data_IF_928590008728
#
_entry.id   IF_928590008728
#
_cell.length_a   1.000
_cell.length_b   1.000
_cell.length_c   1.000
_cell.angle_alpha   90.00
_cell.angle_beta   90.00
_cell.angle_gamma   90.00
#
_symmetry.space_group_name_H-M   'P 1'
#
loop_
_entity.id
_entity.type
_entity.pdbx_description
1 polymer ?
#
# COMPACT_ATOMS: atom_id res chain seq x y z
N UNK A 1 -11.21 -13.61 -10.33
CA UNK A 1 -10.66 -12.04 -10.87
C UNK A 1 -12.49 -11.69 -10.02
N UNK A 2 -12.17 -10.57 -9.20
CA UNK A 2 -13.05 -10.07 -8.74
C UNK A 2 -13.39 -9.08 -10.15
N UNK A 3 -15.00 -9.45 -10.36
CA UNK A 3 -14.72 -7.65 -11.73
C UNK A 3 -15.66 -6.97 -10.85
N UNK A 4 -16.00 -5.74 -11.72
CA UNK A 4 -16.64 -4.62 -10.73
C UNK A 4 -18.40 -5.39 -10.43
N UNK A 5 -18.76 -6.24 -10.91
CA UNK A 5 -19.80 -7.10 -10.41
C UNK A 5 -19.74 -7.67 -8.51
N UNK A 6 -18.75 -7.30 -8.10
CA UNK A 6 -18.12 -7.31 -6.59
C UNK A 6 -18.60 -6.12 -5.91
N UNK A 7 -18.50 -4.88 -6.41
CA UNK A 7 -18.74 -3.43 -5.83
C UNK A 7 -20.40 -3.28 -5.85
N UNK A 8 -21.01 -3.96 -6.91
CA UNK A 8 -22.89 -3.93 -7.05
C UNK A 8 -23.68 -4.91 -5.88
N UNK A 9 -22.50 -5.62 -5.04
CA UNK A 9 -23.33 -6.42 -3.89
C UNK A 9 -22.68 -5.57 -2.45
N UNK A 10 -22.13 -4.39 -2.95
CA UNK A 10 -22.12 -3.39 -1.37
C UNK A 10 -22.81 -2.67 -1.64
N UNK A 11 -23.65 -1.88 -3.06
CA UNK A 11 -24.39 -1.34 -2.75
C UNK A 11 -26.42 -2.04 -3.15
N UNK A 12 -26.43 -2.53 -2.57
CA UNK A 12 -27.18 -3.28 -2.69
C UNK A 12 -28.97 -2.59 -3.25
N UNK A 13 -29.11 -1.19 -2.53
CA UNK A 13 -30.25 -0.58 -2.89
C UNK A 13 -29.63 -0.17 -4.18
N UNK A 14 -29.15 0.98 -4.90
CA UNK A 14 -28.61 0.72 -5.87
C UNK A 14 -28.45 -0.44 -7.15
N UNK A 15 -27.79 -1.58 -7.14
CA UNK A 15 -28.07 -2.24 -8.10
C UNK A 15 -28.74 -3.28 -8.10
N UNK A 16 -29.99 -3.26 -7.17
CA UNK A 16 -31.39 -3.91 -7.56
C UNK A 16 -32.20 -2.57 -8.87
N UNK A 17 -31.27 -2.03 -8.86
CA UNK A 17 -31.89 -0.68 -10.18
C UNK A 17 -31.21 -0.76 -10.87
N UNK A 18 -30.40 -1.29 -11.26
CA UNK A 18 -29.48 -1.13 -12.42
C UNK A 18 -29.24 -2.62 -13.62
N UNK A 19 -29.34 -2.06 -14.58
CA UNK A 19 -28.69 -3.35 -15.52
C UNK A 19 -27.60 -3.47 -15.65
N UNK A 20 -27.24 -4.92 -15.43
CA UNK A 20 -25.69 -5.07 -15.83
C UNK A 20 -24.81 -3.81 -17.21
N UNK A 21 -23.81 -3.37 -16.57
CA UNK A 21 -22.93 -2.21 -17.45
C UNK A 21 -23.50 -0.87 -17.81
N UNK A 22 -24.44 -0.03 -16.57
CA UNK A 22 -24.59 1.21 -16.85
C UNK A 22 -23.82 1.86 -16.38
N UNK A 23 -24.09 2.84 -17.08
CA UNK A 23 -22.90 4.35 -16.73
C UNK A 23 -23.53 4.90 -15.45
N UNK A 24 -22.94 6.42 -15.52
CA UNK A 24 -22.45 6.67 -14.05
C UNK A 24 -23.82 7.93 -14.65
N UNK A 25 -24.58 8.39 -16.10
CA UNK A 25 -25.67 8.86 -16.32
C UNK A 25 -26.96 7.92 -15.94
N UNK A 26 -26.78 6.17 -16.50
CA UNK A 26 -27.65 5.60 -15.96
C UNK A 26 -28.07 5.24 -14.54
N UNK A 27 -27.19 5.73 -13.43
CA UNK A 27 -27.52 5.99 -12.49
C UNK A 27 -27.85 7.11 -11.70
N UNK A 28 -27.69 7.92 -12.17
CA UNK A 28 -27.98 9.44 -11.93
C UNK A 28 -29.45 9.30 -12.10
N UNK A 29 -29.96 8.65 -13.07
CA UNK A 29 -31.53 8.93 -13.62
C UNK A 29 -32.33 7.88 -12.76
N UNK A 30 -31.59 6.59 -12.08
CA UNK A 30 -31.95 5.92 -11.78
C UNK A 30 -32.47 6.14 -9.63
N UNK A 31 -31.37 6.84 -9.29
CA UNK A 31 -31.52 7.92 -7.74
C UNK A 31 -32.59 8.82 -7.70
N UNK A 32 -33.02 9.95 -9.38
CA UNK A 32 -34.22 10.72 -9.66
C UNK A 32 -34.98 10.11 -8.92
N UNK A 33 -35.33 8.66 -9.26
CA UNK A 33 -36.56 8.26 -9.27
C UNK A 33 -36.74 7.37 -8.15
N UNK A 34 -36.05 7.47 -7.51
CA UNK A 34 -36.03 6.70 -5.59
C UNK A 34 -36.71 7.49 -5.20
N UNK A 35 -36.88 7.17 -4.10
CA UNK A 35 -37.89 7.82 -2.51
C UNK A 35 -36.21 8.38 -1.87
N UNK A 36 -36.45 9.81 -1.43
CA UNK A 36 -35.85 10.34 -0.55
C UNK A 36 -34.44 9.18 0.68
N UNK A 37 -35.65 8.34 1.13
CA UNK A 37 -35.41 7.49 1.94
C UNK A 37 -34.08 6.23 1.25
N UNK A 38 -34.58 5.94 0.18
CA UNK A 38 -33.83 5.12 -0.29
C UNK A 38 -32.18 5.44 -1.10
N UNK A 39 -32.46 7.10 -1.53
CA UNK A 39 -31.31 7.96 -1.72
C UNK A 39 -30.48 7.75 -0.85
N UNK A 40 -30.60 8.16 0.51
CA UNK A 40 -29.76 8.17 1.37
C UNK A 40 -29.06 7.13 2.01
N UNK A 41 -30.19 5.82 1.63
CA UNK A 41 -29.91 4.46 2.36
C UNK A 41 -28.37 3.95 1.07
N UNK A 42 -28.56 4.31 -0.03
CA UNK A 42 -27.61 4.14 -0.72
C UNK A 42 -26.33 4.91 -0.70
N UNK A 43 -26.54 6.37 -0.31
CA UNK A 43 -25.25 7.13 0.54
C UNK A 43 -24.63 6.14 1.27
N UNK A 44 -25.54 5.81 2.04
CA UNK A 44 -24.93 5.30 3.55
C UNK A 44 -23.86 3.72 2.90
N UNK A 45 -24.63 3.20 2.04
CA UNK A 45 -24.05 1.98 1.77
C UNK A 45 -22.79 2.26 1.13
N UNK A 46 -22.61 3.31 -0.06
CA UNK A 46 -21.51 3.65 -0.88
C UNK A 46 -20.46 4.13 0.30
N UNK A 47 -20.92 5.00 1.20
CA UNK A 47 -19.82 5.20 2.05
C UNK A 47 -19.48 4.68 3.23
N UNK A 48 -19.88 3.42 3.27
CA UNK A 48 -19.34 2.00 4.14
C UNK A 48 -18.26 1.21 3.47
N UNK A 49 -18.47 1.50 2.15
CA UNK A 49 -17.34 1.14 0.75
C UNK A 49 -16.56 2.00 0.55
N UNK A 50 -16.60 3.05 0.73
CA UNK A 50 -15.34 4.01 0.58
C UNK A 50 -14.79 3.99 1.60
N UNK A 51 -14.78 3.88 3.36
CA UNK A 51 -14.04 3.99 3.73
C UNK A 51 -13.80 2.37 4.06
N UNK A 52 -14.15 1.42 3.51
CA UNK A 52 -13.59 -0.26 3.33
C UNK A 52 -12.06 -0.10 2.20
N UNK A 53 -12.44 0.73 1.21
CA UNK A 53 -11.58 0.90 0.37
C UNK A 53 -10.49 1.67 0.90
N UNK A 54 -10.66 2.71 1.51
CA UNK A 54 -9.62 3.58 2.34
C UNK A 54 -8.81 3.07 2.93
N UNK A 55 -9.29 2.09 3.86
CA UNK A 55 -8.41 1.16 5.01
C UNK A 55 -7.67 0.21 4.26
N UNK A 56 -8.08 -0.37 2.62
CA UNK A 56 -7.03 -0.99 1.93
C UNK A 56 -6.30 -0.04 1.28
N UNK A 57 -6.65 1.15 1.06
CA UNK A 57 -4.93 2.15 0.46
C UNK A 57 -4.10 2.43 1.87
N UNK A 58 -5.14 2.14 2.38
CA UNK A 58 -3.92 2.90 4.06
C UNK A 58 -2.51 1.87 4.13
N UNK A 59 -3.17 0.07 4.42
CA UNK A 59 -2.45 -0.73 4.32
C UNK A 59 -1.79 -1.15 3.22
N UNK A 60 -2.28 -0.57 2.46
CA UNK A 60 -1.27 -0.98 0.69
C UNK A 60 -0.39 0.22 0.77
N UNK A 61 -0.47 1.27 1.51
CA UNK A 61 0.67 2.32 1.26
C UNK A 61 1.31 1.87 2.48
N UNK A 62 1.62 1.47 3.88
CA UNK A 62 2.19 0.60 4.62
C UNK A 62 3.20 -0.66 3.90
N UNK A 63 2.47 -1.41 3.00
CA UNK A 63 3.45 -2.54 2.41
C UNK A 63 3.91 -1.45 1.24
N UNK A 64 4.04 -0.78 0.65
CA UNK A 64 4.48 0.15 -0.28
C UNK A 64 5.69 0.86 0.36
N UNK A 65 5.48 1.18 1.84
CA UNK A 65 6.78 1.86 2.14
C UNK A 65 7.45 1.53 2.88
N UNK A 66 6.93 0.03 3.42
CA UNK A 66 8.05 -1.24 4.02
C UNK A 66 8.99 -1.54 2.49
N UNK A 67 8.33 -2.02 1.50
CA UNK A 67 9.24 -2.32 -0.15
C UNK A 67 9.95 -1.22 -0.51
N UNK A 68 9.89 0.50 0.11
CA UNK A 68 10.13 1.03 -0.54
C UNK A 68 11.73 2.27 0.43
N UNK A 69 11.78 1.28 1.74
CA UNK A 69 13.08 1.60 2.55
C UNK A 69 14.30 1.43 2.09
N UNK A 70 14.92 2.77 2.19
CA UNK A 70 16.36 3.18 2.09
C UNK A 70 17.36 2.15 1.77
N UNK A 71 17.13 1.22 2.80
CA UNK A 71 18.12 0.05 2.38
C UNK A 71 18.34 -0.73 1.15
N UNK A 72 16.74 -0.90 0.38
CA UNK A 72 16.57 -1.54 -1.00
C UNK A 72 17.32 -0.45 -1.99
N UNK A 73 17.80 0.71 -1.70
CA UNK A 73 18.35 1.87 -2.37
C UNK A 73 17.79 1.58 -3.76
N UNK A 74 18.04 1.44 -4.74
CA UNK A 74 17.14 1.52 -6.26
C UNK A 74 16.13 0.43 -6.50
N UNK A 75 16.73 -0.58 -6.11
CA UNK A 75 15.68 -1.81 -6.05
C UNK A 75 14.43 -1.60 -4.77
N UNK A 76 13.92 -0.78 -4.26
CA UNK A 76 13.55 -0.01 -3.42
C UNK A 76 12.10 -0.26 -4.54
N UNK A 77 10.90 -0.45 -3.41
CA UNK A 77 9.31 -0.15 -5.52
C UNK A 77 9.18 0.69 -5.61
N UNK A 78 9.43 1.71 -4.75
CA UNK A 78 9.56 3.53 -5.07
C UNK A 78 10.32 4.20 -6.56
N UNK A 79 11.42 3.26 -5.85
CA UNK A 79 12.89 3.95 -6.64
C UNK A 79 12.57 3.25 -8.03
N UNK A 80 12.32 1.76 -8.20
CA UNK A 80 12.41 1.30 -9.57
C UNK A 80 11.34 1.46 -10.11
N UNK A 81 10.13 2.11 -9.78
CA UNK A 81 9.25 2.93 -10.36
C UNK A 81 9.41 4.63 -10.97
N UNK A 82 10.58 4.77 -10.87
CA UNK A 82 11.18 6.48 -11.05
C UNK A 82 10.64 7.49 -9.89
N UNK A 83 10.08 7.01 -8.84
CA UNK A 83 9.52 7.79 -7.54
C UNK A 83 10.63 7.60 -6.33
N UNK A 84 10.85 9.44 -6.08
CA UNK A 84 11.77 9.23 -4.94
C UNK A 84 11.22 9.00 -3.44
N UNK A 85 9.86 8.29 -3.22
CA UNK A 85 9.21 8.17 -2.53
C UNK A 85 7.96 7.16 -2.39
N UNK A 86 7.40 6.59 -1.64
CA UNK A 86 6.54 5.60 -1.38
C UNK A 86 5.41 6.57 -1.63
N UNK A 87 5.29 8.06 -0.89
CA UNK A 87 4.21 8.64 -0.56
C UNK A 87 4.11 9.17 -2.40
N UNK A 88 5.27 9.60 -2.79
CA UNK A 88 5.15 10.14 -3.98
C UNK A 88 4.64 8.97 -5.31
N UNK A 89 4.73 7.76 -5.27
CA UNK A 89 4.18 6.64 -5.72
C UNK A 89 2.84 6.36 -5.73
N UNK A 90 2.67 6.69 -4.27
CA UNK A 90 0.95 6.30 -4.07
C UNK A 90 0.48 8.09 -4.55
N UNK A 91 0.59 8.89 -4.22
CA UNK A 91 -0.03 10.17 -4.97
C UNK A 91 -0.27 10.22 -6.34
N UNK A 92 0.72 9.34 -7.05
CA UNK A 92 0.59 9.43 -9.09
C UNK A 92 -0.47 8.34 -9.05
N UNK A 93 -0.41 6.94 -8.26
CA UNK A 93 -1.17 6.21 -8.56
C UNK A 93 -2.63 6.06 -8.44
N UNK A 94 -3.03 6.81 -6.95
CA UNK A 94 -4.15 7.18 -6.18
C UNK A 94 -4.96 8.89 -7.19
N UNK A 95 -3.83 9.68 -7.74
CA UNK A 95 -4.28 11.01 -7.90
C UNK A 95 -4.75 11.98 -6.41
N UNK A 96 -4.55 10.99 -5.42
CA UNK A 96 -4.43 11.68 -4.12
C UNK A 96 -3.89 13.15 -4.04
N UNK A 97 -4.06 14.12 -3.12
CA UNK A 97 -3.12 15.14 -2.65
C UNK A 97 -1.83 14.27 -1.83
N UNK A 98 -0.50 15.47 -2.02
CA UNK A 98 1.22 14.64 -1.84
C UNK A 98 0.52 14.91 -0.04
N UNK A 99 -0.61 15.24 1.02
CA UNK A 99 -0.77 15.34 2.56
C UNK A 99 -1.43 13.96 3.07
N UNK A 100 -2.78 13.81 1.76
CA UNK A 100 -2.88 12.47 1.71
C UNK A 100 -2.45 11.27 1.48
N UNK A 101 -1.31 11.23 0.61
CA UNK A 101 -0.58 10.62 0.67
C UNK A 101 0.49 9.91 1.58
N UNK A 102 0.78 11.49 2.04
CA UNK A 102 1.76 11.27 2.93
C UNK A 102 1.10 10.72 4.43
N UNK A 103 -0.09 10.99 4.60
CA UNK A 103 -0.68 10.44 5.58
C UNK A 103 -0.43 9.16 6.00
N UNK A 104 -1.69 8.16 4.66
CA UNK A 104 -1.97 7.17 4.41
C UNK A 104 -0.77 6.48 4.67
N UNK A 105 0.65 6.45 4.07
CA UNK A 105 2.00 6.27 4.34
C UNK A 105 2.35 6.10 5.94
N UNK A 106 2.22 7.07 6.26
CA UNK A 106 2.47 7.12 7.75
C UNK A 106 1.91 6.13 8.78
N UNK A 107 0.33 6.03 8.39
CA UNK A 107 -0.82 5.37 9.17
C UNK A 107 -0.26 3.97 8.83
N UNK A 108 -0.28 3.82 7.79
CA UNK A 108 -0.16 2.34 6.95
C UNK A 108 1.64 1.29 7.50
N UNK A 109 2.31 2.36 7.83
CA UNK A 109 3.61 1.82 8.57
C UNK A 109 3.45 1.65 10.01
N UNK A 110 2.57 2.79 10.78
CA UNK A 110 2.55 2.32 11.94
C UNK A 110 1.75 0.77 12.03
N UNK A 111 0.76 0.61 11.08
CA UNK A 111 -0.12 -0.23 11.37
C UNK A 111 0.85 -1.66 11.22
N UNK A 112 2.07 -1.36 10.52
CA UNK A 112 2.77 -2.92 10.52
C UNK A 112 3.68 -2.45 11.31
N UNK A 113 4.12 -1.94 12.17
CA UNK A 113 5.29 -1.47 13.06
C UNK A 113 4.41 -2.34 14.37
N UNK A 114 3.39 -1.91 14.39
CA UNK A 114 2.53 -2.27 15.56
C UNK A 114 2.26 -3.50 16.20
N UNK A 115 2.67 -4.20 15.27
CA UNK A 115 2.74 -5.77 15.84
C UNK A 115 2.74 -6.28 17.24
N UNK A 116 2.20 -6.42 17.88
CA UNK A 116 1.92 -6.59 19.49
C UNK A 116 3.14 -7.04 19.59
N UNK A 117 4.22 -6.53 20.06
CA UNK A 117 5.82 -7.21 20.58
C UNK A 117 5.17 -7.24 22.16
N UNK A 118 4.28 -8.62 22.09
CA UNK A 118 4.09 -9.16 23.76
C UNK A 118 4.94 -9.02 24.95
N UNK A 119 6.42 -8.19 24.41
CA UNK A 119 7.11 -7.89 25.83
C UNK A 119 7.36 -6.00 25.83
N UNK A 120 6.43 -6.47 26.71
CA UNK A 120 6.12 -5.09 28.47
C UNK A 120 7.58 -5.26 28.89
N UNK A 121 8.48 -4.62 28.68
CA UNK A 121 9.60 -4.18 29.96
C UNK A 121 11.10 -3.19 29.09
N UNK A 122 10.21 -1.92 30.18
CA UNK A 122 11.57 -1.35 30.31
C UNK A 122 12.73 -0.40 29.82
N UNK A 123 12.61 0.91 30.29
CA UNK A 123 13.53 1.89 29.90
C UNK A 123 13.71 2.34 28.57
N UNK A 124 13.56 3.91 28.50
CA UNK A 124 13.48 5.00 29.02
C UNK A 124 14.75 5.95 28.39
N UNK A 125 14.40 7.12 28.33
CA UNK A 125 15.11 8.33 27.94
C UNK A 125 16.63 8.47 27.40
N UNK A 126 16.43 9.45 27.16
CA UNK A 126 18.11 10.41 26.96
C UNK A 126 18.99 10.83 26.07
N UNK A 127 19.43 12.18 26.04
CA UNK A 127 19.97 12.49 24.31
C UNK A 127 21.31 11.91 24.42
N UNK A 128 22.11 12.29 23.70
CA UNK A 128 23.79 12.67 23.69
C UNK A 128 24.08 11.86 21.93
N UNK A 129 24.23 13.45 21.62
CA UNK A 129 25.38 14.01 20.64
C UNK A 129 26.64 14.09 20.88
N UNK A 130 27.82 14.09 20.75
CA UNK A 130 28.46 14.79 20.48
C UNK A 130 29.38 14.58 18.58
N UNK A 131 29.78 14.79 17.73
CA UNK A 131 30.83 16.45 17.62
C UNK A 131 31.86 15.53 17.49
N UNK A 132 32.36 16.25 15.81
CA UNK A 132 33.46 16.46 15.38
C UNK A 132 34.69 15.42 14.84
N UNK A 133 35.37 15.75 13.79
CA UNK A 133 36.95 15.90 13.55
C UNK A 133 37.73 15.18 12.52
N UNK A 134 37.52 16.04 11.77
CA UNK A 134 39.09 15.13 10.52
C UNK A 134 39.16 14.18 9.38
N UNK A 135 39.29 14.91 8.30
CA UNK A 135 40.17 14.82 7.09
C UNK A 135 40.80 13.54 6.82
N UNK A 136 40.81 13.22 6.02
CA UNK A 136 42.39 12.86 5.26
C UNK A 136 42.82 11.31 4.79
N UNK A 137 42.70 11.09 3.18
CA UNK A 137 43.95 10.11 2.54
C UNK A 137 43.45 9.06 2.49
N UNK A 138 43.58 8.51 1.12
CA UNK A 138 43.69 7.89 0.23
C UNK A 138 44.31 7.02 0.45
N UNK A 139 44.01 5.33 0.11
CA UNK A 139 44.76 3.96 0.13
C UNK A 139 44.25 3.10 -0.33
N UNK A 140 44.97 2.90 -2.00
CA UNK A 140 43.91 1.49 -2.14
C UNK A 140 44.39 -0.12 -1.75
N UNK A 141 43.67 -0.51 -1.72
CA UNK A 141 43.80 -2.47 -1.36
C UNK A 141 42.74 -3.19 -1.60
N UNK A 142 42.32 -3.60 -3.12
CA UNK A 142 41.25 -5.15 -3.20
C UNK A 142 42.03 -6.18 -2.72
N UNK A 143 41.44 -6.10 -1.98
CA UNK A 143 41.76 -8.22 -2.41
C UNK A 143 40.93 -9.06 -2.85
N UNK A 144 40.88 -9.46 -4.00
CA UNK A 144 39.72 -10.42 -4.81
C UNK A 144 39.38 -11.61 -4.38
N UNK A 145 38.34 -12.03 -4.87
CA UNK A 145 38.13 -13.39 -4.91
C UNK A 145 37.31 -13.94 -3.62
N UNK A 146 35.95 -13.52 -3.98
CA UNK A 146 34.77 -14.77 -3.77
C UNK A 146 33.15 -15.00 -4.94
N UNK A 147 33.60 -15.16 -5.89
CA UNK A 147 32.41 -15.36 -6.66
C UNK A 147 31.11 -16.01 -6.39
N UNK A 148 30.15 -15.52 -5.96
CA UNK A 148 29.04 -15.55 -4.92
C UNK A 148 28.16 -15.84 -6.49
N UNK A 149 27.93 -17.37 -6.37
CA UNK A 149 26.89 -17.20 -7.68
C UNK A 149 25.80 -16.46 -7.78
N UNK A 150 25.54 -15.71 -8.60
CA UNK A 150 24.72 -15.11 -8.73
C UNK A 150 22.92 -15.41 -7.73
N UNK A 151 22.87 -14.87 -7.22
CA UNK A 151 21.25 -14.86 -6.01
C UNK A 151 20.32 -15.68 -7.38
N UNK A 152 19.94 -16.67 -7.35
CA UNK A 152 19.27 -17.21 -8.21
C UNK A 152 17.85 -16.44 -8.17
N UNK A 153 16.24 -16.53 -9.71
CA UNK A 153 15.58 -16.00 -9.28
C UNK A 153 14.57 -16.01 -8.23
N UNK A 154 15.00 -14.09 -7.65
CA UNK A 154 13.81 -14.48 -6.56
C UNK A 154 12.62 -14.90 -6.45
N UNK A 155 11.82 -15.84 -6.91
CA UNK A 155 10.71 -16.65 -7.15
C UNK A 155 10.97 -18.13 -6.61
N UNK A 156 12.26 -18.39 -6.39
CA UNK A 156 12.44 -19.77 -6.00
C UNK A 156 13.28 -19.55 -4.44
N UNK A 157 12.71 -18.85 -3.53
CA UNK A 157 12.99 -18.72 -2.05
C UNK A 157 11.84 -19.42 -0.96
N UNK A 158 12.22 -20.02 0.06
CA UNK A 158 10.67 -20.69 0.43
C UNK A 158 9.66 -19.99 1.04
N UNK A 159 9.80 -18.83 0.98
CA UNK A 159 9.07 -17.98 1.97
C UNK A 159 8.21 -17.57 0.40
N UNK A 160 8.39 -17.74 -0.59
CA UNK A 160 7.42 -17.40 -1.62
C UNK A 160 6.62 -18.18 -1.88
N UNK A 161 6.51 -19.64 -1.39
CA UNK A 161 5.76 -20.57 -1.62
C UNK A 161 4.35 -20.68 -0.92
N UNK A 162 4.92 -19.93 0.38
CA UNK A 162 3.77 -19.71 1.64
C UNK A 162 2.70 -18.92 0.58
N UNK A 163 3.05 -17.61 -0.34
CA UNK A 163 1.97 -16.70 -0.92
C UNK A 163 1.73 -17.68 -2.40
N UNK A 164 2.36 -18.13 -2.49
CA UNK A 164 1.92 -18.51 -4.56
C UNK A 164 0.89 -19.62 -3.98
N UNK A 165 0.94 -20.54 -2.81
CA UNK A 165 -0.31 -21.41 -2.85
C UNK A 165 -1.75 -20.65 -2.58
N UNK A 166 -2.10 -19.57 -2.53
CA UNK A 166 -3.29 -18.78 -1.71
C UNK A 166 -3.71 -17.89 -3.07
N UNK A 167 -2.68 -17.98 -4.14
CA UNK A 167 -3.03 -17.13 -5.08
C UNK A 167 -2.89 -17.95 -6.53
N UNK A 168 -3.72 -18.57 -7.04
CA UNK A 168 -3.28 -19.53 -8.50
C UNK A 168 -3.20 -18.81 -9.37
N UNK A 169 -2.01 -19.60 -9.93
CA UNK A 169 -1.33 -18.54 -10.98
C UNK A 169 -2.31 -19.26 -12.25
N UNK A 170 -2.82 -17.81 -12.77
CA UNK A 170 -3.09 -18.24 -14.20
C UNK A 170 -2.53 -18.04 -15.15
N UNK A 171 -2.07 -18.37 -16.18
CA UNK A 171 -1.14 -18.95 -16.90
C UNK A 171 -1.55 -17.70 -18.34
#
# INVERSE_FOLDING_TARGET
MATFTDVATLIPTLCGQLVDGGDVELAQASLMLMTDADVVKVLEETAAVAKQVEQIQVAAAGVIAVRSKRERGHSGLAASRGHRSAASLLQDVTGSTKADANRKVRVGEALLDDEPDESLGDGGAGEGAPGEGQAGAEGGGAPSDDERPAPGPWYQRPWYQHYAMRFGTVV
#
